data_IF_868856026501
#
_entry.id   IF_868856026501
#
_cell.length_a   1.000
_cell.length_b   1.000
_cell.length_c   1.000
_cell.angle_alpha   90.00
_cell.angle_beta   90.00
_cell.angle_gamma   90.00
#
_symmetry.space_group_name_H-M   'P 1'
#
loop_
_entity.id
_entity.type
_entity.pdbx_description
1 polymer ?
#
# COMPACT_ATOMS: atom_id res chain seq x y z
N UNK A 1 -33.94 10.94 20.93
CA UNK A 1 -32.91 10.21 20.42
C UNK A 1 -33.31 8.91 20.41
N UNK A 2 -33.55 8.32 18.89
CA UNK A 2 -33.95 7.24 18.28
C UNK A 2 -32.72 5.59 18.76
N UNK A 3 -33.42 4.97 19.66
CA UNK A 3 -31.91 3.32 19.54
C UNK A 3 -31.86 3.36 18.58
N UNK A 4 -32.15 3.65 17.18
CA UNK A 4 -31.15 2.95 15.94
C UNK A 4 -29.68 4.13 16.14
N UNK A 5 -29.90 5.25 16.41
CA UNK A 5 -28.88 6.14 15.84
C UNK A 5 -27.45 5.77 17.26
N UNK A 6 -28.00 5.34 18.50
CA UNK A 6 -26.86 4.77 19.10
C UNK A 6 -26.49 3.25 18.69
N UNK A 7 -26.99 2.47 18.29
CA UNK A 7 -26.70 1.28 17.60
C UNK A 7 -26.01 1.54 16.07
N UNK A 8 -26.46 2.65 15.52
CA UNK A 8 -25.14 2.39 14.40
C UNK A 8 -24.04 3.28 14.90
N UNK A 9 -23.89 4.38 15.75
CA UNK A 9 -22.65 4.72 16.46
C UNK A 9 -21.76 3.85 16.96
N UNK A 10 -22.60 2.88 17.95
CA UNK A 10 -21.52 1.23 18.06
C UNK A 10 -21.61 0.60 17.07
N UNK A 11 -22.28 0.25 16.31
CA UNK A 11 -21.82 -0.42 14.58
C UNK A 11 -20.26 0.11 14.34
N UNK A 12 -20.65 1.61 14.05
CA UNK A 12 -19.64 2.19 13.41
C UNK A 12 -18.03 1.65 14.17
N UNK A 13 -18.19 2.57 15.54
CA UNK A 13 -17.31 2.33 16.27
C UNK A 13 -16.83 0.82 16.66
N UNK A 14 -17.52 -0.02 16.91
CA UNK A 14 -16.83 -1.61 16.42
C UNK A 14 -16.61 -2.06 15.20
N UNK A 15 -17.02 -1.58 13.92
CA UNK A 15 -16.83 -1.56 12.76
C UNK A 15 -15.17 -0.86 12.76
N UNK A 16 -15.04 -0.33 12.97
CA UNK A 16 -13.87 1.06 12.75
C UNK A 16 -12.69 -0.12 13.66
N UNK A 17 -12.96 -0.52 15.04
CA UNK A 17 -11.96 -0.89 16.02
C UNK A 17 -11.61 -2.57 15.13
N UNK A 18 -12.66 -3.41 14.77
CA UNK A 18 -12.56 -4.81 14.19
C UNK A 18 -11.66 -4.52 13.20
N UNK A 19 -12.08 -3.64 12.24
CA UNK A 19 -10.94 -3.35 11.08
C UNK A 19 -9.60 -2.84 11.49
N UNK A 20 -9.26 -2.02 12.63
CA UNK A 20 -8.29 -1.41 12.80
C UNK A 20 -7.31 -2.98 13.88
N UNK A 21 -8.09 -3.55 14.15
CA UNK A 21 -7.22 -4.76 15.01
C UNK A 21 -6.43 -6.10 13.92
N UNK A 22 -7.38 -5.84 12.40
CA UNK A 22 -6.91 -6.81 12.06
C UNK A 22 -5.53 -6.54 11.38
N UNK A 23 -5.45 -5.51 10.75
CA UNK A 23 -4.73 -4.80 9.55
C UNK A 23 -3.15 -4.23 10.80
N UNK A 24 -3.48 -4.12 11.68
CA UNK A 24 -2.64 -3.25 12.55
C UNK A 24 -2.29 -4.44 13.54
N UNK A 25 -2.53 -4.89 13.79
CA UNK A 25 -2.03 -6.00 15.26
C UNK A 25 -0.50 -7.09 14.12
N UNK A 26 -1.12 -7.12 12.86
CA UNK A 26 0.80 -7.58 12.17
C UNK A 26 1.67 -6.69 12.65
N UNK A 27 0.99 -5.44 12.64
CA UNK A 27 2.51 -4.16 12.30
C UNK A 27 2.29 -4.24 13.64
N UNK A 28 1.67 -4.50 14.65
CA UNK A 28 2.18 -4.27 15.91
C UNK A 28 2.91 -5.21 16.55
N UNK A 29 3.28 -6.47 16.33
CA UNK A 29 4.11 -7.60 16.55
C UNK A 29 5.62 -7.03 16.56
N UNK A 30 5.44 -5.95 15.36
CA UNK A 30 7.07 -5.95 14.82
C UNK A 30 6.92 -4.64 15.62
N UNK A 31 6.76 -3.60 15.89
CA UNK A 31 7.22 -2.29 16.22
C UNK A 31 6.43 -1.36 17.16
N UNK A 32 6.81 -1.66 18.18
CA UNK A 32 6.87 -0.63 19.67
C UNK A 32 6.32 0.71 19.47
N UNK A 33 6.02 1.26 18.59
CA UNK A 33 5.76 2.68 18.66
C UNK A 33 5.17 3.52 17.58
N UNK A 34 4.08 3.01 17.57
CA UNK A 34 2.78 3.33 16.64
C UNK A 34 1.40 3.89 17.50
N UNK A 35 1.40 3.55 18.97
CA UNK A 35 0.13 4.55 19.65
C UNK A 35 -0.21 5.87 18.96
N UNK A 36 0.44 6.44 18.75
CA UNK A 36 0.66 8.00 18.55
C UNK A 36 0.38 8.33 17.00
N UNK A 37 0.31 7.17 16.22
CA UNK A 37 -0.07 6.90 14.72
C UNK A 37 -1.55 6.45 14.63
N UNK A 38 -1.47 5.62 15.38
CA UNK A 38 -3.14 5.06 15.64
C UNK A 38 -4.39 6.10 16.03
N UNK A 39 -3.77 6.87 17.44
CA UNK A 39 -4.74 7.75 17.36
C UNK A 39 -4.58 8.65 16.18
N UNK A 40 -3.52 9.35 15.86
CA UNK A 40 -3.86 10.33 14.60
C UNK A 40 -4.89 9.88 13.52
N UNK A 41 -4.64 8.80 13.46
CA UNK A 41 -5.59 7.86 12.17
C UNK A 41 -7.06 7.65 12.81
N UNK A 42 -7.40 7.55 13.93
CA UNK A 42 -8.45 7.49 14.26
C UNK A 42 -9.18 8.66 13.93
N UNK A 43 -8.44 9.86 15.08
CA UNK A 43 -8.88 11.39 15.14
C UNK A 43 -9.15 11.71 13.60
N UNK A 44 -8.34 11.26 12.52
CA UNK A 44 -8.63 11.70 11.08
C UNK A 44 -10.13 11.51 10.47
N UNK A 45 -9.87 10.31 10.57
CA UNK A 45 -11.00 9.42 10.17
C UNK A 45 -12.70 10.00 10.72
N UNK A 46 -12.36 10.64 12.19
CA UNK A 46 -13.86 10.67 13.01
C UNK A 46 -13.98 12.35 12.52
N UNK A 47 -13.47 12.84 12.38
CA UNK A 47 -13.57 14.27 11.91
C UNK A 47 -13.56 14.26 10.54
N UNK A 48 -13.31 13.28 9.32
CA UNK A 48 -13.72 13.47 8.01
C UNK A 48 -15.16 12.69 8.34
N UNK A 49 -15.51 11.70 9.28
CA UNK A 49 -16.61 11.40 9.56
C UNK A 49 -17.63 12.44 9.38
N UNK A 50 -17.59 13.06 10.86
CA UNK A 50 -18.26 14.31 11.20
C UNK A 50 -18.80 15.49 10.00
N UNK A 51 -17.72 15.80 9.58
CA UNK A 51 -17.38 17.24 8.73
C UNK A 51 -18.68 16.60 7.47
N UNK A 52 -18.24 15.25 6.89
CA UNK A 52 -19.43 14.69 5.94
C UNK A 52 -20.97 14.30 5.92
N UNK A 53 -20.98 14.28 6.95
CA UNK A 53 -22.43 13.72 7.95
C UNK A 53 -22.93 14.64 7.85
N UNK A 54 -22.07 16.39 8.09
CA UNK A 54 -22.78 17.74 8.56
C UNK A 54 -22.91 18.04 7.13
N UNK A 55 -22.01 17.68 6.03
CA UNK A 55 -22.64 18.00 4.87
C UNK A 55 -23.59 17.93 4.06
N UNK A 56 -23.39 16.53 3.97
CA UNK A 56 -24.93 15.82 3.52
C UNK A 56 -26.04 15.85 3.77
N UNK A 57 -25.60 15.87 5.53
CA UNK A 57 -27.17 16.66 6.44
C UNK A 57 -27.79 17.68 5.81
N UNK A 58 -26.70 18.82 5.67
CA UNK A 58 -27.64 20.33 5.60
C UNK A 58 -28.01 19.62 3.99
N UNK A 59 -27.39 19.10 2.62
CA UNK A 59 -28.42 18.98 1.42
C UNK A 59 -29.32 17.85 1.49
N UNK A 60 -29.29 16.79 2.28
CA UNK A 60 -30.41 15.95 2.23
C UNK A 60 -31.07 16.12 3.40
N UNK A 61 -31.37 17.17 4.38
CA UNK A 61 -32.20 17.19 5.11
C UNK A 61 -32.80 15.97 6.33
N UNK A 62 -32.28 14.96 5.33
CA UNK A 62 -32.63 13.61 6.27
C UNK A 62 -31.13 12.86 6.99
N UNK A 63 -31.65 12.29 7.98
CA UNK A 63 -30.25 11.66 9.04
C UNK A 63 -30.23 10.39 8.63
N UNK A 64 -31.24 9.44 7.88
CA UNK A 64 -31.11 8.44 7.17
C UNK A 64 -30.27 7.84 6.26
N UNK A 65 -29.94 8.96 4.87
CA UNK A 65 -29.51 8.75 3.87
C UNK A 65 -27.94 9.54 4.13
N UNK A 66 -27.69 10.33 5.04
CA UNK A 66 -26.55 11.08 5.25
C UNK A 66 -25.74 9.90 6.20
N UNK A 67 -26.38 9.36 7.01
CA UNK A 67 -25.75 8.55 8.09
C UNK A 67 -24.83 6.94 7.37
N UNK A 68 -25.16 6.22 6.36
CA UNK A 68 -24.73 5.45 5.50
C UNK A 68 -23.35 6.26 4.76
N UNK A 69 -23.80 6.95 3.71
CA UNK A 69 -22.76 7.60 3.20
C UNK A 69 -21.92 8.38 3.61
N UNK A 70 -21.38 9.02 5.07
CA UNK A 70 -20.95 9.41 5.55
C UNK A 70 -19.44 8.50 6.16
N UNK A 71 -20.52 7.42 6.65
CA UNK A 71 -19.65 6.15 6.77
C UNK A 71 -18.80 5.36 5.18
N UNK A 72 -19.68 4.98 4.58
CA UNK A 72 -18.47 5.00 3.38
C UNK A 72 -16.96 5.95 2.88
N UNK A 73 -17.82 7.57 2.97
CA UNK A 73 -16.69 8.08 3.08
C UNK A 73 -15.61 7.92 3.73
N UNK A 74 -15.88 7.75 5.04
CA UNK A 74 -14.91 7.85 6.17
C UNK A 74 -14.06 7.02 5.96
N UNK A 75 -14.35 5.81 5.05
CA UNK A 75 -13.28 4.78 4.51
C UNK A 75 -12.42 5.48 3.78
N UNK A 76 -12.42 6.33 2.83
CA UNK A 76 -11.49 7.21 1.86
C UNK A 76 -9.92 7.23 2.39
N UNK A 77 -9.89 7.56 3.56
CA UNK A 77 -8.16 8.33 3.43
C UNK A 77 -7.74 6.64 4.18
N UNK A 78 -8.54 5.48 4.29
CA UNK A 78 -7.63 4.35 4.66
C UNK A 78 -7.42 3.62 3.45
N UNK A 79 -8.10 3.91 2.31
CA UNK A 79 -7.59 3.26 1.21
C UNK A 79 -6.40 4.39 0.57
N UNK A 80 -6.19 5.62 0.49
CA UNK A 80 -5.21 6.14 0.19
C UNK A 80 -4.19 6.32 0.81
N UNK A 81 -3.89 5.87 1.98
CA UNK A 81 -2.84 5.27 2.62
C UNK A 81 -1.99 4.04 2.30
N UNK A 82 -3.08 3.11 2.13
CA UNK A 82 -2.82 1.70 1.53
C UNK A 82 -2.18 1.82 -0.13
N UNK A 83 -2.69 3.07 -0.93
CA UNK A 83 -2.07 3.41 -2.37
C UNK A 83 -0.58 3.61 -1.84
N UNK A 84 0.02 4.74 -1.02
CA UNK A 84 1.19 5.28 -1.14
C UNK A 84 2.26 4.70 -0.71
N UNK A 85 1.83 3.46 0.69
CA UNK A 85 2.50 2.12 1.07
C UNK A 85 3.13 1.66 -0.39
N UNK A 86 2.35 1.15 -1.48
CA UNK A 86 2.30 0.31 -2.37
C UNK A 86 3.35 1.00 -3.50
N UNK A 87 2.82 2.37 -3.65
CA UNK A 87 3.81 3.41 -4.89
C UNK A 87 5.00 3.43 -4.03
N UNK A 88 5.47 3.87 -2.54
CA UNK A 88 6.58 3.83 -2.11
C UNK A 88 7.44 2.50 -2.89
N UNK A 89 6.68 1.04 -2.43
CA UNK A 89 7.17 -0.54 -2.77
C UNK A 89 7.49 -0.46 -4.31
N UNK A 90 6.89 0.33 -5.21
CA UNK A 90 6.52 0.29 -6.36
C UNK A 90 8.29 1.11 -7.21
N UNK A 91 8.11 2.10 -6.55
CA UNK A 91 9.12 3.14 -6.89
C UNK A 91 10.51 2.24 -6.59
N UNK A 92 10.59 1.90 -5.38
CA UNK A 92 11.66 0.66 -5.06
C UNK A 92 12.20 -0.05 -6.15
N UNK A 93 11.20 -1.29 -6.48
CA UNK A 93 11.31 -1.88 -6.86
C UNK A 93 11.53 -1.45 -8.20
N UNK A 94 10.76 -0.57 -9.09
CA UNK A 94 11.29 0.34 -10.44
C UNK A 94 12.99 0.87 -10.14
N UNK A 95 13.37 0.76 -9.44
CA UNK A 95 14.74 1.31 -9.02
C UNK A 95 15.74 0.67 -9.43
N UNK A 96 15.60 -0.91 -9.26
CA UNK A 96 16.52 -1.78 -9.36
C UNK A 96 17.15 -2.00 -10.18
N UNK A 97 16.49 -2.30 -11.78
CA UNK A 97 17.13 -2.28 -12.71
C UNK A 97 18.19 -1.69 -13.32
N UNK A 98 17.91 -0.15 -13.17
CA UNK A 98 18.52 1.36 -13.23
C UNK A 98 20.08 0.77 -11.90
N UNK A 99 19.81 0.14 -11.04
CA UNK A 99 21.13 0.14 -10.09
C UNK A 99 22.02 -0.42 -10.84
N UNK A 100 21.78 -1.93 -11.43
CA UNK A 100 22.24 -3.08 -11.75
C UNK A 100 23.16 -2.62 -13.22
N UNK A 101 22.27 -2.09 -13.50
CA UNK A 101 22.87 -1.12 -15.06
C UNK A 101 23.83 -0.16 -15.00
N UNK A 102 23.58 0.70 -13.90
CA UNK A 102 24.45 1.37 -13.26
C UNK A 102 26.28 0.40 -12.92
N UNK A 103 25.53 -0.56 -12.11
CA UNK A 103 26.41 -1.43 -11.78
C UNK A 103 27.24 -2.23 -12.68
N UNK A 104 27.04 -2.74 -13.44
CA UNK A 104 27.38 -3.69 -14.78
C UNK A 104 28.28 -2.84 -15.93
N UNK A 105 27.67 -0.92 -16.04
CA UNK A 105 28.92 -0.51 -16.88
C UNK A 105 29.78 0.01 -15.58
N UNK A 106 29.45 0.31 -14.42
CA UNK A 106 31.08 0.92 -14.04
C UNK A 106 32.23 -0.58 -13.85
N UNK A 107 31.59 -1.79 -13.59
CA UNK A 107 32.24 -2.64 -13.50
C UNK A 107 33.00 -2.79 -15.08
N UNK A 108 32.61 -2.85 -16.14
CA UNK A 108 32.76 -3.15 -17.63
C UNK A 108 33.78 -1.70 -17.80
N UNK A 109 33.61 -0.51 -17.13
CA UNK A 109 34.07 0.53 -17.09
C UNK A 109 35.78 0.07 -16.10
N UNK A 110 36.05 -1.32 -15.51
CA UNK A 110 36.99 -1.65 -14.58
C UNK A 110 37.47 -0.82 -13.72
N UNK A 111 36.22 -0.43 -13.04
CA UNK A 111 36.11 0.01 -11.57
C UNK A 111 35.45 -1.31 -10.85
N UNK A 112 36.24 -1.16 -9.74
CA UNK A 112 35.93 -2.89 -8.69
C UNK A 112 34.80 -2.62 -8.17
N UNK A 113 33.99 -3.27 -8.05
CA UNK A 113 32.89 -3.56 -8.12
C UNK A 113 32.03 -3.61 -6.00
N UNK A 114 32.72 -3.20 -5.33
CA UNK A 114 33.13 -2.61 -4.44
C UNK A 114 32.95 -0.91 -3.78
N UNK A 115 34.11 -0.25 -4.76
CA UNK A 115 33.88 0.92 -5.54
C UNK A 115 32.31 1.34 -6.18
N UNK A 116 32.01 0.58 -7.06
CA UNK A 116 30.88 0.85 -7.93
C UNK A 116 29.51 1.02 -7.27
N UNK A 117 30.10 0.31 -6.02
CA UNK A 117 28.63 0.06 -5.21
C UNK A 117 28.76 0.92 -3.72
N UNK A 118 30.20 1.80 -3.72
CA UNK A 118 29.86 2.80 -2.56
C UNK A 118 29.85 4.03 -3.29
N UNK A 119 29.81 4.20 -4.26
CA UNK A 119 29.19 5.20 -5.28
C UNK A 119 27.80 5.52 -5.14
N UNK A 120 26.90 3.83 -5.18
CA UNK A 120 25.58 4.31 -5.28
C UNK A 120 25.08 4.80 -3.90
N UNK A 121 26.01 4.98 -2.79
CA UNK A 121 25.59 5.75 -1.80
C UNK A 121 24.98 7.70 -1.88
N UNK A 122 25.78 7.83 -3.10
CA UNK A 122 25.67 9.19 -3.39
C UNK A 122 24.94 9.19 -4.98
N UNK A 123 24.63 8.52 -5.77
CA UNK A 123 24.29 8.43 -7.19
C UNK A 123 23.14 7.58 -7.32
N UNK A 124 22.76 6.83 -6.20
CA UNK A 124 21.93 5.69 -6.03
C UNK A 124 20.53 6.34 -6.30
N UNK A 125 19.07 5.83 -6.76
CA UNK A 125 17.90 6.50 -6.40
C UNK A 125 17.80 6.43 -5.24
N UNK A 126 16.57 7.61 -5.11
CA UNK A 126 16.23 7.87 -3.31
C UNK A 126 16.14 6.52 -2.17
N UNK A 127 15.27 5.72 -3.37
CA UNK A 127 14.35 4.90 -2.52
C UNK A 127 15.30 3.55 -2.37
N UNK A 128 16.62 3.52 -2.63
CA UNK A 128 17.79 2.58 -2.19
C UNK A 128 18.91 3.50 -1.48
N UNK A 129 18.67 4.32 -1.25
CA UNK A 129 19.54 4.90 -0.92
C UNK A 129 20.48 4.53 0.53
N UNK A 130 19.54 4.97 1.31
CA UNK A 130 19.59 3.89 3.01
C UNK A 130 20.52 2.87 2.62
N UNK A 131 20.16 1.69 1.81
CA UNK A 131 20.57 0.66 1.84
C UNK A 131 22.36 0.58 1.36
N UNK A 132 22.32 1.35 0.18
CA UNK A 132 23.84 1.43 -0.12
C UNK A 132 24.58 2.38 0.58
N UNK A 133 23.90 3.75 1.82
CA UNK A 133 24.69 4.00 2.79
C UNK A 133 25.08 2.96 3.76
N UNK A 134 24.35 2.13 4.19
CA UNK A 134 24.68 0.73 5.29
C UNK A 134 25.74 0.36 5.10
N UNK A 135 26.08 -0.39 3.55
CA UNK A 135 26.57 -1.00 2.55
C UNK A 135 27.92 -0.17 3.22
N UNK A 136 27.87 1.22 2.45
CA UNK A 136 29.49 1.66 2.15
C UNK A 136 29.55 2.32 3.85
N UNK A 137 28.61 2.00 5.06
CA UNK A 137 29.36 2.25 6.28
C UNK A 137 30.23 1.06 7.25
N UNK A 138 29.50 0.41 6.58
CA UNK A 138 29.80 -1.26 7.08
C UNK A 138 31.45 -1.56 6.23
N UNK A 139 31.02 -1.48 5.07
CA UNK A 139 32.46 -1.19 4.33
C UNK A 139 33.82 -0.93 4.56
N UNK A 140 33.04 0.51 5.40
CA UNK A 140 34.49 1.65 5.41
C UNK A 140 34.94 1.18 7.18
N UNK A 141 34.29 0.55 7.73
CA UNK A 141 34.20 0.34 9.12
C UNK A 141 35.39 -1.75 9.56
N UNK A 142 34.71 -2.15 8.69
CA UNK A 142 35.23 -3.61 8.91
C UNK A 142 35.70 -4.06 7.54
N UNK A 143 36.00 -3.36 6.43
CA UNK A 143 37.16 -3.98 5.35
C UNK A 143 35.92 -5.37 4.28
N UNK A 144 34.87 -5.75 5.24
CA UNK A 144 34.52 -7.28 5.05
C UNK A 144 33.16 -6.79 3.62
N UNK A 145 33.60 -7.73 2.52
CA UNK A 145 32.23 -7.35 1.50
C UNK A 145 31.04 -8.10 1.48
N UNK A 146 31.45 -9.32 2.24
CA UNK A 146 29.90 -9.99 2.91
C UNK A 146 29.84 -9.48 4.09
N UNK A 147 30.04 -8.77 5.06
CA UNK A 147 29.05 -7.76 6.21
C UNK A 147 28.83 -6.69 5.59
N UNK A 148 29.35 -6.45 4.78
CA UNK A 148 28.77 -5.24 4.09
C UNK A 148 27.60 -5.30 3.50
N UNK A 149 27.39 -5.99 2.63
CA UNK A 149 26.06 -6.75 2.63
C UNK A 149 25.37 -7.57 3.04
N UNK A 150 25.46 -8.06 4.15
CA UNK A 150 24.31 -8.05 5.30
C UNK A 150 23.79 -7.32 6.14
N UNK A 151 24.42 -5.85 5.98
CA UNK A 151 24.13 -5.05 6.67
C UNK A 151 23.16 -4.02 5.77
N UNK A 152 23.44 -3.94 4.19
CA UNK A 152 22.63 -3.73 3.06
C UNK A 152 21.45 -4.63 2.90
N UNK A 153 21.28 -6.05 2.98
CA UNK A 153 20.04 -6.54 3.44
C UNK A 153 19.12 -6.29 4.29
N UNK A 154 20.09 -6.15 5.31
CA UNK A 154 19.28 -5.96 7.07
C UNK A 154 18.52 -4.52 7.10
N UNK A 155 19.35 -3.72 6.24
CA UNK A 155 18.76 -2.07 6.21
C UNK A 155 17.36 -2.12 4.78
N UNK A 156 17.64 -2.90 3.95
CA UNK A 156 16.61 -3.54 2.87
C UNK A 156 14.70 -3.69 3.51
N UNK A 157 15.40 -5.06 4.73
CA UNK A 157 14.41 -5.34 5.33
C UNK A 157 14.01 -4.75 6.36
N UNK A 158 14.43 -3.59 6.97
CA UNK A 158 14.04 -2.15 7.97
C UNK A 158 12.82 -1.23 6.86
N UNK A 159 13.78 -0.92 5.38
CA UNK A 159 12.99 -0.34 4.91
C UNK A 159 11.68 -0.85 4.44
N UNK A 160 11.56 -2.20 4.05
CA UNK A 160 10.16 -2.76 3.58
C UNK A 160 9.27 -2.54 4.50
N UNK A 161 7.79 -2.51 3.49
CA UNK A 161 6.25 -2.41 4.03
C UNK A 161 6.14 -3.69 4.82
N UNK A 162 7.15 -4.39 4.50
CA UNK A 162 6.56 -5.87 4.72
C UNK A 162 7.65 -7.28 5.42
N UNK A 163 8.52 -5.98 5.72
CA UNK A 163 10.09 -6.83 6.74
C UNK A 163 10.74 -7.49 5.38
N UNK A 164 10.26 -7.49 4.01
CA UNK A 164 11.39 -8.59 3.74
C UNK A 164 11.64 -8.61 1.76
N UNK A 165 12.58 -7.85 1.91
CA UNK A 165 12.42 -6.94 0.30
C UNK A 165 13.44 -8.48 -0.17
N UNK A 166 12.66 -9.39 -1.00
CA UNK A 166 13.36 -10.32 -1.97
C UNK A 166 14.51 -10.22 -3.09
N UNK A 167 14.43 -9.03 -3.42
CA UNK A 167 14.73 -8.46 -4.78
C UNK A 167 16.40 -8.16 -4.01
N UNK A 168 16.39 -7.40 -2.89
CA UNK A 168 17.39 -6.99 -2.09
C UNK A 168 18.27 -8.71 -1.68
N UNK A 169 17.53 -9.55 -1.57
CA UNK A 169 18.46 -10.80 -1.00
C UNK A 169 18.94 -11.43 -2.29
N UNK A 170 18.24 -11.57 -3.87
CA UNK A 170 18.72 -12.19 -4.73
C UNK A 170 19.83 -11.28 -5.21
N UNK A 171 19.68 -9.81 -5.24
CA UNK A 171 20.80 -9.02 -5.07
C UNK A 171 22.07 -9.44 -4.80
N UNK A 172 21.69 -9.99 -3.35
CA UNK A 172 23.19 -9.87 -2.35
C UNK A 172 23.83 -11.14 -3.28
N UNK A 173 23.11 -12.43 -3.39
CA UNK A 173 23.29 -13.67 -3.68
C UNK A 173 24.33 -13.14 -5.30
N UNK A 174 23.97 -12.46 -5.90
CA UNK A 174 24.13 -12.41 -7.02
C UNK A 174 25.87 -11.84 -6.95
N UNK A 175 25.41 -10.12 -6.13
CA UNK A 175 26.96 -9.65 -6.20
C UNK A 175 28.36 -10.44 -5.28
N UNK A 176 27.63 -11.20 -4.10
CA UNK A 176 28.76 -12.82 -3.82
C UNK A 176 28.89 -13.14 -4.84
N UNK A 177 28.49 -14.10 -5.71
CA UNK A 177 28.64 -14.61 -7.50
C UNK A 177 29.87 -13.76 -7.87
N UNK A 178 29.07 -12.68 -8.34
CA UNK A 178 30.06 -12.13 -9.15
C UNK A 178 31.10 -11.56 -8.79
N UNK A 179 31.51 -11.11 -7.46
CA UNK A 179 32.43 -11.20 -6.77
C UNK A 179 33.58 -12.21 -7.10
N UNK A 180 32.94 -13.23 -6.37
CA UNK A 180 33.89 -14.72 -6.38
C UNK A 180 34.42 -15.28 -7.92
N UNK A 181 33.73 -14.75 -9.30
CA UNK A 181 34.00 -15.11 -10.54
C UNK A 181 35.00 -14.14 -10.95
N UNK A 182 34.76 -12.68 -10.33
CA UNK A 182 36.14 -11.98 -10.48
C UNK A 182 35.63 -11.07 -12.35
N UNK A 183 37.17 -10.44 -12.19
CA UNK A 183 37.03 -9.90 -13.77
C UNK A 183 36.34 -9.57 -14.81
N UNK A 184 36.13 -10.04 -15.97
CA UNK A 184 35.17 -10.08 -16.74
C UNK A 184 34.02 -10.26 -16.83
N UNK A 185 33.72 -11.48 -16.01
CA UNK A 185 32.34 -12.08 -15.95
C UNK A 185 31.27 -11.03 -14.75
N UNK A 186 31.84 -10.49 -14.16
CA UNK A 186 30.87 -9.79 -12.93
C UNK A 186 29.63 -9.16 -14.18
N UNK A 187 30.57 -7.82 -15.15
CA UNK A 187 29.43 -6.93 -16.32
C UNK A 187 28.06 -8.29 -16.78
N UNK A 188 28.60 -9.18 -17.30
CA UNK A 188 27.80 -10.25 -17.79
C UNK A 188 26.26 -10.67 -16.44
N UNK A 189 27.48 -11.47 -15.19
CA UNK A 189 26.53 -11.74 -14.28
C UNK A 189 25.20 -10.56 -14.56
N UNK A 190 25.94 -9.36 -13.74
CA UNK A 190 24.70 -8.44 -13.15
C UNK A 190 24.25 -7.87 -14.57
N UNK A 191 24.19 -7.89 -15.79
CA UNK A 191 22.96 -7.54 -17.03
C UNK A 191 22.30 -8.26 -17.16
N UNK A 192 22.07 -9.97 -17.09
CA UNK A 192 21.95 -11.01 -16.98
C UNK A 192 20.27 -10.57 -15.55
N UNK A 193 20.83 -10.38 -14.45
CA UNK A 193 20.37 -9.96 -13.41
C UNK A 193 19.27 -8.80 -13.60
N UNK A 194 19.73 -8.11 -14.38
CA UNK A 194 19.03 -6.54 -14.59
C UNK A 194 17.60 -7.03 -15.71
N UNK A 195 18.09 -7.95 -16.74
CA UNK A 195 17.18 -8.29 -18.08
C UNK A 195 15.99 -9.25 -17.16
N UNK A 196 16.37 -10.05 -15.93
CA UNK A 196 15.61 -10.78 -15.27
C UNK A 196 14.36 -9.75 -14.05
N UNK A 197 15.08 -8.82 -13.88
CA UNK A 197 14.70 -7.75 -12.96
C UNK A 197 13.55 -6.62 -13.69
N UNK A 198 14.12 -6.37 -14.86
CA UNK A 198 13.28 -5.62 -16.18
C UNK A 198 12.17 -6.55 -16.33
N UNK A 199 12.68 -8.21 -17.20
CA UNK A 199 11.21 -9.00 -17.82
C UNK A 199 10.21 -8.83 -16.23
N UNK A 200 10.63 -9.29 -15.07
CA UNK A 200 9.61 -9.23 -13.84
C UNK A 200 9.05 -8.04 -13.55
N UNK A 201 9.33 -6.98 -14.11
CA UNK A 201 8.51 -5.60 -13.85
C UNK A 201 7.45 -5.28 -15.01
N UNK A 202 7.98 -5.60 -16.03
CA UNK A 202 7.09 -5.58 -17.20
C UNK A 202 6.15 -6.49 -16.91
N UNK A 203 6.06 -7.75 -16.48
CA UNK A 203 5.11 -8.69 -16.19
C UNK A 203 4.01 -8.26 -15.21
N UNK A 204 5.07 -7.58 -13.88
CA UNK A 204 4.10 -7.50 -12.53
C UNK A 204 3.22 -5.76 -12.93
N UNK A 205 3.93 -4.93 -13.64
CA UNK A 205 3.16 -3.83 -14.44
C UNK A 205 1.56 -3.99 -14.77
N UNK A 206 1.88 -5.11 -16.08
CA UNK A 206 0.91 -5.11 -16.85
C UNK A 206 -0.30 -6.07 -15.99
N UNK A 207 0.20 -6.59 -15.41
CA UNK A 207 -1.30 -7.21 -14.03
C UNK A 207 -1.91 -5.92 -13.35
N UNK A 208 -0.68 -4.90 -12.85
CA UNK A 208 -1.10 -4.18 -12.15
C UNK A 208 -2.12 -3.17 -12.60
N UNK A 209 -1.71 -2.81 -14.19
CA UNK A 209 -2.91 -1.70 -14.97
C UNK A 209 -4.20 -2.73 -15.11
N UNK A 210 -3.97 -3.68 -15.37
CA UNK A 210 -5.42 -4.22 -15.13
C UNK A 210 -6.14 -4.86 -14.34
N UNK A 211 -5.75 -5.23 -13.26
CA UNK A 211 -6.54 -5.22 -11.65
C UNK A 211 -6.65 -3.11 -11.42
N UNK A 212 -5.76 -2.27 -11.31
CA UNK A 212 -6.52 -1.23 -11.41
C UNK A 212 -7.56 -0.49 -12.15
N UNK A 213 -7.48 -1.09 -13.13
CA UNK A 213 -9.12 -0.82 -13.83
C UNK A 213 -10.01 -1.55 -13.34
N UNK A 214 -10.11 -2.88 -13.40
CA UNK A 214 -11.45 -3.50 -12.43
C UNK A 214 -11.67 -3.08 -11.28
N UNK A 215 -11.01 -2.63 -10.50
CA UNK A 215 -10.64 -1.48 -9.21
C UNK A 215 -11.46 -0.58 -9.28
N UNK A 216 -11.59 0.11 -10.19
CA UNK A 216 -11.82 1.68 -10.40
C UNK A 216 -13.23 1.45 -11.39
N UNK A 217 -13.42 0.08 -12.00
CA UNK A 217 -14.60 0.31 -12.47
C UNK A 217 -16.04 -0.40 -11.60
N UNK A 218 -15.42 -1.28 -10.50
CA UNK A 218 -16.23 -1.73 -9.26
C UNK A 218 -16.39 -0.60 -8.69
N UNK A 219 -16.08 0.38 -8.29
CA UNK A 219 -16.11 1.44 -7.19
C UNK A 219 -17.27 2.36 -7.63
N UNK A 220 -16.72 2.43 -9.06
CA UNK A 220 -17.47 3.17 -9.63
C UNK A 220 -19.07 2.87 -9.55
N UNK A 221 -19.38 1.32 -10.36
CA UNK A 221 -20.78 0.57 -10.01
C UNK A 221 -20.64 0.64 -8.56
N UNK A 222 -20.42 0.73 -7.35
CA UNK A 222 -20.73 0.30 -6.05
C UNK A 222 -20.67 1.98 -5.59
N UNK A 223 -20.59 2.80 -6.13
CA UNK A 223 -20.73 4.20 -5.34
C UNK A 223 -22.12 4.85 -6.55
N UNK A 224 -22.20 4.30 -7.68
CA UNK A 224 -23.59 4.11 -8.44
C UNK A 224 -24.82 4.61 -7.45
N UNK A 225 -25.06 3.65 -6.85
CA UNK A 225 -26.70 3.72 -5.80
C UNK A 225 -26.43 4.69 -4.75
N UNK A 226 -25.39 4.98 -4.11
CA UNK A 226 -25.30 6.55 -3.41
C UNK A 226 -25.73 7.25 -4.16
N UNK A 227 -24.77 7.90 -5.24
CA UNK A 227 -24.97 8.95 -5.80
C UNK A 227 -26.50 9.17 -6.42
N UNK A 228 -27.28 8.25 -6.79
CA UNK A 228 -28.92 7.89 -7.05
C UNK A 228 -29.79 8.52 -6.13
N UNK A 229 -29.32 7.69 -4.78
CA UNK A 229 -29.76 7.67 -3.38
C UNK A 229 -30.02 9.31 -3.05
N UNK A 230 -28.56 9.88 -3.02
CA UNK A 230 -28.61 11.48 -3.01
C UNK A 230 -29.44 12.68 -3.74
N UNK A 231 -29.24 12.10 -5.02
CA UNK A 231 -30.30 12.38 -6.00
C UNK A 231 -32.10 12.44 -5.74
N UNK A 232 -32.14 11.22 -5.44
CA UNK A 232 -33.81 10.79 -5.18
C UNK A 232 -33.88 11.64 -3.48
N UNK A 233 -32.51 12.24 -3.08
CA UNK A 233 -33.28 12.47 -1.79
C UNK A 233 -33.57 14.02 -1.76
N UNK A 234 -33.30 14.88 -2.89
CA UNK A 234 -34.12 16.33 -3.11
C UNK A 234 -35.44 15.88 -3.49
N UNK A 235 -36.35 15.61 -3.89
CA UNK A 235 -37.37 14.91 -3.74
C UNK A 235 -37.81 14.59 -1.81
N UNK A 236 -38.84 15.28 -1.25
CA UNK A 236 -39.39 15.53 -0.20
C UNK A 236 -40.23 14.43 -0.20
N UNK A 237 -41.06 13.56 -0.77
CA UNK A 237 -41.54 12.16 -1.04
C UNK A 237 -40.59 11.18 -0.17
N UNK A 238 -39.61 10.98 -1.26
CA UNK A 238 -38.53 10.18 -1.52
C UNK A 238 -38.00 9.92 0.23
N UNK A 239 -38.00 11.53 0.77
CA UNK A 239 -36.70 11.67 2.44
C UNK A 239 -37.88 11.41 2.80
N UNK A 240 -39.39 11.11 3.09
CA UNK A 240 -40.43 10.40 3.99
C UNK A 240 -40.56 9.34 3.84
N UNK A 241 -40.07 8.61 2.74
CA UNK A 241 -40.13 6.92 2.60
C UNK A 241 -38.87 6.49 3.21
N UNK A 242 -37.63 7.06 2.99
CA UNK A 242 -36.51 6.69 3.66
C UNK A 242 -36.17 6.94 4.98
N UNK A 243 -36.95 7.66 5.79
CA UNK A 243 -36.87 8.12 6.94
C UNK A 243 -38.40 7.43 7.51
N UNK A 244 -38.85 6.23 7.01
CA UNK A 244 -39.79 5.17 7.65
C UNK A 244 -38.82 4.36 7.98
N UNK A 245 -39.16 3.45 8.84
CA UNK A 245 -38.75 1.85 9.50
C UNK A 245 -38.74 0.80 8.02
N UNK A 246 -39.59 1.01 7.09
CA UNK A 246 -39.12 0.08 6.03
C UNK A 246 -37.89 0.50 4.94
N UNK A 247 -38.30 1.83 5.20
CA UNK A 247 -36.81 2.80 4.15
C UNK A 247 -35.33 2.29 4.89
N UNK A 248 -35.26 2.44 6.18
CA UNK A 248 -34.47 2.18 6.88
C UNK A 248 -33.32 0.91 6.79
N UNK A 249 -34.73 -0.07 6.97
CA UNK A 249 -33.82 -1.37 6.53
C UNK A 249 -33.54 -1.57 4.83
N UNK A 250 -34.11 -1.26 4.11
CA UNK A 250 -33.39 -0.86 2.79
C UNK A 250 -31.76 -0.65 3.01
N UNK A 251 -32.13 1.03 3.55
CA UNK A 251 -30.68 0.96 3.60
C UNK A 251 -29.40 0.80 4.13
N UNK A 252 -29.64 0.03 5.26
CA UNK A 252 -28.73 -0.92 6.04
C UNK A 252 -28.44 -2.25 5.12
N UNK A 253 -29.46 -2.88 4.78
CA UNK A 253 -29.30 -4.19 3.38
C UNK A 253 -28.16 -3.51 2.50
N UNK A 254 -28.12 -2.46 1.66
CA UNK A 254 -27.59 -1.56 0.47
C UNK A 254 -26.56 -1.78 1.48
N UNK A 255 -25.71 -1.13 2.00
CA UNK A 255 -24.62 -1.05 2.88
C UNK A 255 -23.96 -1.81 3.12
N UNK A 256 -24.68 -3.14 3.88
CA UNK A 256 -23.83 -4.27 4.00
C UNK A 256 -23.57 -5.08 2.70
N UNK A 257 -24.63 -4.96 1.89
CA UNK A 257 -23.96 -5.63 0.55
C UNK A 257 -22.99 -4.80 -0.23
N UNK A 258 -22.96 -3.98 -0.45
CA UNK A 258 -21.88 -2.87 -0.67
C UNK A 258 -20.41 -2.93 0.41
N UNK A 259 -20.47 -3.49 1.23
CA UNK A 259 -19.42 -3.68 2.19
C UNK A 259 -18.88 -4.49 1.84
N UNK A 260 -19.77 -5.74 1.87
CA UNK A 260 -19.17 -7.52 1.36
C UNK A 260 -18.92 -7.22 -0.15
N UNK A 261 -18.97 -6.74 -1.05
CA UNK A 261 -18.72 -6.76 -2.20
C UNK A 261 -17.36 -6.18 -2.46
N UNK A 262 -17.21 -4.79 -1.90
CA UNK A 262 -16.23 -4.08 -1.22
C UNK A 262 -14.73 -5.07 -0.76
N UNK A 263 -14.87 -5.79 0.31
CA UNK A 263 -14.43 -6.79 1.02
C UNK A 263 -14.00 -7.76 -0.33
N UNK A 264 -14.65 -8.52 -1.18
CA UNK A 264 -14.74 -9.26 -1.93
C UNK A 264 -13.26 -9.29 -2.57
N UNK A 265 -13.81 -7.85 -3.45
CA UNK A 265 -13.11 -7.74 -4.52
C UNK A 265 -11.51 -7.07 -4.16
N UNK A 266 -11.50 -6.33 -2.90
CA UNK A 266 -10.14 -5.92 -2.53
C UNK A 266 -9.46 -7.38 -1.68
N UNK A 267 -10.21 -8.67 -1.58
CA UNK A 267 -9.56 -10.24 -0.73
C UNK A 267 -9.19 -10.51 -2.17
N UNK A 268 -9.71 -10.87 -3.39
CA UNK A 268 -9.25 -10.96 -4.79
C UNK A 268 -8.17 -10.83 -5.18
N UNK A 269 -8.12 -8.96 -5.35
CA UNK A 269 -6.92 -8.76 -5.21
C UNK A 269 -5.52 -9.04 -4.80
N UNK A 270 -5.72 -9.03 -3.27
CA UNK A 270 -4.10 -9.86 -2.71
C UNK A 270 -4.01 -11.30 -2.77
N UNK A 271 -5.21 -11.69 -3.26
CA UNK A 271 -4.32 -13.49 -3.70
C UNK A 271 -3.71 -13.41 -4.93
N UNK A 272 -4.21 -12.69 -5.88
CA UNK A 272 -3.56 -12.75 -7.43
C UNK A 272 -1.94 -11.79 -6.68
N UNK A 273 -1.85 -11.09 -6.40
CA UNK A 273 -0.55 -10.37 -5.94
C UNK A 273 0.27 -11.15 -5.29
N UNK A 274 -0.02 -12.17 -4.95
CA UNK A 274 0.76 -13.42 -3.88
C UNK A 274 1.17 -14.34 -4.70
N UNK A 275 0.52 -15.13 -5.30
CA UNK A 275 0.55 -15.78 -6.41
C UNK A 275 2.24 -14.99 -7.68
N UNK A 276 2.17 -14.32 -7.80
CA UNK A 276 3.00 -13.55 -9.14
C UNK A 276 4.44 -13.58 -7.90
N UNK A 277 4.54 -13.34 -6.41
CA UNK A 277 5.59 -13.36 -5.92
C UNK A 277 6.17 -14.20 -5.66
N UNK A 278 5.79 -15.70 -5.75
CA UNK A 278 6.54 -16.54 -5.26
C UNK A 278 7.25 -17.40 -6.76
#
# INVERSE_FOLDING_TARGET
MRIYEVALFTLFLTGNVMLISRQDFVSYLTKSHSSRALFKSLLKSTTIFVLTYFLIHFFTKSFSISLPIAFLLSYLPRIQRGKERKRIEEARRKSWPLVIDQLASATQSGVPLHKALNEMRNRGPAPLKEQFSAFSESFQEEGSFERALEKFTESAHKCHVFGHDEIAVRVKATLLIARDCGGLEVGPILRNLGALLRQRERALSEVAVKQEWIKNGAALAAGTPWVLLILLSLNPQTRVAYNSSGGWLVLLIGLTLTLIAYFWISRISLSVSQKYKS
#
